data_IF_376265295880
#
_entry.id   IF_376265295880
#
_cell.length_a   1.000
_cell.length_b   1.000
_cell.length_c   1.000
_cell.angle_alpha   90.00
_cell.angle_beta   90.00
_cell.angle_gamma   90.00
#
_symmetry.space_group_name_H-M   'P 1'
#
loop_
_entity.id
_entity.type
_entity.pdbx_description
1 polymer ?
#
# COMPACT_ATOMS: atom_id res chain seq x y z
N UNK A 1 20.41 -14.16 -3.07
CA UNK A 1 19.76 -12.98 -3.36
C UNK A 1 19.59 -12.19 -1.80
N UNK A 2 20.29 -11.06 -2.59
CA UNK A 2 20.74 -10.24 -1.03
C UNK A 2 19.09 -9.57 -0.74
N UNK A 3 18.60 -9.31 -0.05
CA UNK A 3 17.73 -8.81 0.54
C UNK A 3 18.21 -7.55 1.92
N UNK A 4 18.36 -6.43 1.18
CA UNK A 4 18.60 -5.84 2.52
C UNK A 4 17.79 -5.15 3.66
N UNK A 5 17.86 -5.82 4.42
CA UNK A 5 16.87 -5.31 5.71
C UNK A 5 17.70 -4.16 6.70
N UNK A 6 16.81 -3.22 6.05
CA UNK A 6 17.10 -1.96 6.56
C UNK A 6 16.06 -1.75 7.79
N UNK A 7 15.81 -2.43 8.88
CA UNK A 7 14.73 -2.67 9.84
C UNK A 7 13.42 -2.80 9.68
N UNK A 8 13.53 -4.33 9.40
CA UNK A 8 11.88 -5.05 9.24
C UNK A 8 11.06 -4.61 8.64
N UNK A 9 10.81 -3.89 7.38
CA UNK A 9 9.88 -3.49 6.72
C UNK A 9 9.84 -4.01 5.21
N UNK A 10 9.27 -5.39 4.86
CA UNK A 10 9.62 -6.00 3.87
C UNK A 10 8.00 -5.36 2.63
N UNK A 11 8.53 -4.66 1.37
CA UNK A 11 8.22 -3.96 0.61
C UNK A 11 8.02 -5.09 -0.65
N UNK A 12 6.69 -5.51 -1.22
CA UNK A 12 6.11 -6.07 -1.83
C UNK A 12 5.51 -5.12 -3.12
N UNK A 13 4.98 -5.26 -4.26
CA UNK A 13 4.31 -4.87 -5.71
C UNK A 13 2.67 -4.89 -5.03
N UNK A 14 2.20 -4.08 -5.45
CA UNK A 14 0.69 -4.12 -5.20
C UNK A 14 0.10 -4.36 -6.04
N UNK A 15 -0.61 -6.12 -5.76
CA UNK A 15 -1.75 -6.64 -7.39
C UNK A 15 -2.30 -5.96 -7.90
N UNK A 16 -2.22 -5.78 -9.16
CA UNK A 16 -3.58 -4.77 -9.72
C UNK A 16 -2.55 -3.69 -10.09
N UNK A 17 -1.53 -2.93 -9.54
CA UNK A 17 -0.51 -1.93 -9.62
C UNK A 17 0.69 -1.98 -9.74
N UNK A 18 0.80 -3.60 -10.17
CA UNK A 18 2.17 -4.22 -10.62
C UNK A 18 2.89 -2.95 -11.65
N UNK A 19 4.41 -2.92 -11.24
CA UNK A 19 5.11 -1.78 -12.20
C UNK A 19 5.28 -0.45 -11.52
N UNK A 20 3.72 -0.17 -11.17
CA UNK A 20 4.05 0.92 -10.27
C UNK A 20 3.90 1.51 -9.24
N UNK A 21 3.38 1.13 -7.88
CA UNK A 21 3.44 0.96 -6.71
C UNK A 21 3.87 -0.43 -5.84
N UNK A 22 4.38 -0.44 -4.57
CA UNK A 22 4.89 -1.20 -3.80
C UNK A 22 4.28 -0.47 -2.02
N UNK A 23 3.78 -1.76 -1.70
CA UNK A 23 3.42 -1.65 -0.21
C UNK A 23 4.20 -2.02 0.68
N UNK A 24 4.42 -2.21 2.24
CA UNK A 24 5.43 -2.28 2.99
C UNK A 24 4.30 -2.95 3.71
N UNK A 25 5.16 -4.05 4.96
CA UNK A 25 4.73 -4.53 6.14
C UNK A 25 4.02 -3.43 6.87
N UNK A 26 4.70 -2.28 7.35
CA UNK A 26 3.90 -1.19 7.79
C UNK A 26 2.65 -0.25 7.04
N UNK A 27 2.38 -0.71 6.17
CA UNK A 27 0.95 0.16 5.42
C UNK A 27 1.90 1.45 4.63
N UNK A 28 3.10 1.50 4.29
CA UNK A 28 3.65 2.45 3.34
C UNK A 28 3.42 2.10 1.78
N UNK A 29 3.21 2.63 1.36
CA UNK A 29 2.81 3.17 0.05
C UNK A 29 4.11 3.94 -0.91
N UNK A 30 4.78 2.89 -1.22
CA UNK A 30 6.15 3.80 -2.46
C UNK A 30 5.72 3.61 -3.98
N UNK A 31 6.04 4.61 -4.52
CA UNK A 31 6.58 4.53 -6.33
C UNK A 31 7.30 3.51 -6.77
N UNK A 32 6.79 1.82 -7.66
CA UNK A 32 7.95 1.00 -7.71
C UNK A 32 8.78 1.89 -8.55
N UNK A 33 8.16 2.44 -9.88
CA UNK A 33 8.91 3.15 -11.08
C UNK A 33 9.31 4.17 -11.02
N UNK A 34 10.25 4.83 -11.88
CA UNK A 34 11.15 5.66 -12.01
C UNK A 34 9.66 6.68 -13.39
N UNK A 35 9.35 7.29 -13.23
CA UNK A 35 8.29 8.44 -14.34
C UNK A 35 9.14 9.31 -14.65
N UNK A 36 8.70 10.14 -15.65
CA UNK A 36 9.04 11.38 -16.03
C UNK A 36 8.75 12.19 -14.87
N UNK A 37 7.87 12.16 -13.82
CA UNK A 37 7.23 13.33 -13.15
C UNK A 37 7.20 12.56 -11.78
N UNK A 38 7.83 11.47 -10.90
CA UNK A 38 8.39 11.48 -9.73
C UNK A 38 9.05 10.00 -9.58
N UNK A 39 10.28 10.03 -9.11
CA UNK A 39 11.29 9.27 -8.93
C UNK A 39 10.88 7.91 -8.30
N UNK A 40 11.38 6.74 -9.01
CA UNK A 40 11.33 5.41 -8.10
C UNK A 40 11.87 5.58 -6.62
N UNK A 41 11.26 5.05 -5.52
CA UNK A 41 11.14 4.62 -4.45
C UNK A 41 10.81 6.11 -3.65
N UNK A 42 9.92 6.70 -4.07
CA UNK A 42 9.77 8.03 -3.40
C UNK A 42 8.04 7.44 -2.73
N UNK A 43 7.88 7.35 -1.26
CA UNK A 43 7.42 7.29 -0.54
C UNK A 43 6.21 8.19 -0.56
N UNK A 44 4.18 7.21 -0.76
CA UNK A 44 3.60 8.52 -0.67
C UNK A 44 3.52 8.82 0.36
N UNK A 45 2.29 10.50 0.69
CA UNK A 45 2.02 10.64 1.84
C UNK A 45 0.22 10.11 1.96
N UNK A 46 0.33 9.51 3.35
CA UNK A 46 -0.92 9.02 3.64
C UNK A 46 -1.88 10.24 3.66
N UNK A 47 -3.05 10.10 3.47
CA UNK A 47 -4.37 10.74 4.29
C UNK A 47 -5.05 9.97 5.23
N UNK A 48 -5.65 10.71 6.67
CA UNK A 48 -6.18 10.13 7.50
C UNK A 48 -7.41 10.59 6.96
N UNK A 49 -7.82 9.45 7.47
CA UNK A 49 -9.95 9.68 7.10
C UNK A 49 -10.36 10.28 8.40
N UNK A 50 -11.66 10.34 8.04
CA UNK A 50 -12.14 10.87 9.29
C UNK A 50 -12.61 9.39 10.35
N UNK A 51 -13.03 8.21 9.56
CA UNK A 51 -12.98 7.17 10.48
C UNK A 51 -11.50 6.65 10.87
N UNK A 52 -10.34 7.41 11.13
CA UNK A 52 -9.25 6.96 11.37
C UNK A 52 -8.53 5.86 10.93
N UNK A 53 -8.68 6.01 9.36
CA UNK A 53 -7.62 5.12 8.56
C UNK A 53 -6.68 5.92 7.93
N UNK A 54 -5.57 5.18 6.96
CA UNK A 54 -4.96 6.17 6.56
C UNK A 54 -5.45 5.49 5.37
N UNK A 55 -5.39 6.21 3.86
CA UNK A 55 -5.65 6.40 2.40
C UNK A 55 -4.81 6.67 1.30
N UNK A 56 -4.14 6.28 0.56
CA UNK A 56 -3.41 6.66 -0.42
C UNK A 56 -4.20 6.90 -1.65
N UNK A 57 -3.58 7.74 -2.44
CA UNK A 57 -4.02 7.97 -3.57
C UNK A 57 -3.32 7.97 -4.76
N UNK A 58 -4.04 6.29 -5.19
CA UNK A 58 -2.78 5.86 -6.61
C UNK A 58 -3.27 5.71 -7.68
N UNK A 59 -2.68 6.42 -8.93
CA UNK A 59 -2.97 6.61 -10.09
C UNK A 59 -2.67 6.06 -11.36
N UNK A 60 -3.19 5.27 -12.12
CA UNK A 60 -2.75 4.56 -12.84
C UNK A 60 -3.52 4.79 -13.96
N UNK A 61 -3.15 4.58 -15.53
CA UNK A 61 -3.81 5.39 -17.10
C UNK A 61 -4.32 6.87 -16.70
N UNK A 62 -3.87 7.53 -16.34
CA UNK A 62 -4.03 8.88 -15.73
C UNK A 62 -5.38 9.26 -14.55
N UNK A 63 -6.20 7.94 -14.42
CA UNK A 63 -7.16 7.98 -13.29
C UNK A 63 -6.41 7.57 -12.01
N UNK A 64 -7.13 8.28 -11.06
CA UNK A 64 -6.46 8.26 -9.64
C UNK A 64 -7.73 7.20 -8.74
N UNK A 65 -7.16 6.75 -7.53
CA UNK A 65 -8.58 5.99 -7.22
C UNK A 65 -7.66 6.21 -5.40
N UNK A 66 -8.45 6.31 -4.45
CA UNK A 66 -8.48 6.26 -3.07
C UNK A 66 -8.09 5.11 -2.57
N UNK A 67 -7.03 4.75 -1.82
CA UNK A 67 -7.44 2.83 -1.38
C UNK A 67 -6.90 2.89 0.26
N UNK A 68 -7.62 2.77 0.61
CA UNK A 68 -6.88 2.17 1.99
C UNK A 68 -5.86 1.62 2.42
N UNK A 69 -4.78 2.30 2.90
CA UNK A 69 -3.23 1.57 3.22
C UNK A 69 -3.41 0.12 3.84
N UNK A 70 -4.30 -0.23 5.18
CA UNK A 70 -4.95 -1.66 5.10
C UNK A 70 -5.06 -2.47 4.21
N UNK A 71 -6.07 -2.05 2.73
CA UNK A 71 -6.33 -2.84 2.09
C UNK A 71 -5.44 -2.96 1.24
N UNK A 72 -4.51 -2.47 1.08
CA UNK A 72 -3.19 -2.79 0.46
C UNK A 72 -2.24 -3.69 1.14
N UNK A 73 -1.82 -3.48 2.10
CA UNK A 73 -1.65 -4.42 2.55
C UNK A 73 -2.33 -5.91 2.79
N UNK A 74 -3.05 -6.43 2.64
CA UNK A 74 -3.64 -7.12 3.25
C UNK A 74 -3.89 -8.13 1.76
N UNK A 75 -3.66 -7.06 0.64
CA UNK A 75 -4.40 -7.54 -0.77
C UNK A 75 -3.07 -8.27 -0.82
N UNK A 76 -1.54 -7.84 -0.43
CA UNK A 76 -0.40 -7.75 -1.08
C UNK A 76 0.23 -8.95 -0.12
N UNK A 77 -0.01 -9.63 1.37
CA UNK A 77 0.42 -9.97 2.22
C UNK A 77 -0.34 -11.13 1.92
N UNK A 78 -1.91 -10.72 2.51
CA UNK A 78 -2.83 -11.84 2.29
C UNK A 78 -3.48 -12.45 1.42
N UNK A 79 -3.52 -11.64 0.36
CA UNK A 79 -4.02 -11.97 -1.20
C UNK A 79 -5.54 -11.49 -1.29
N UNK A 80 -6.22 -11.87 -2.34
CA UNK A 80 -7.44 -11.25 -2.55
C UNK A 80 -8.33 -11.42 -1.15
N UNK A 81 -9.63 -10.59 -1.34
CA UNK A 81 -10.04 -11.02 -0.16
C UNK A 81 -11.18 -12.50 -0.59
N UNK A 82 -11.40 -12.86 0.71
CA UNK A 82 -11.74 -14.11 0.15
C UNK A 82 -13.57 -14.13 -0.29
N UNK A 83 -14.42 -13.10 0.21
CA UNK A 83 -15.59 -12.67 -0.13
C UNK A 83 -15.93 -11.24 -0.75
N UNK A 84 -16.83 -10.93 -1.43
CA UNK A 84 -17.37 -9.56 -1.31
C UNK A 84 -17.77 -8.48 0.16
N UNK A 85 -17.20 -7.76 0.16
CA UNK A 85 -17.18 -6.80 1.44
C UNK A 85 -16.38 -7.31 2.29
N UNK A 86 -15.81 -8.33 2.45
CA UNK A 86 -14.58 -8.61 3.42
C UNK A 86 -13.82 -7.39 4.04
N UNK A 87 -14.01 -7.24 5.42
CA UNK A 87 -12.75 -6.02 5.82
C UNK A 87 -11.62 -6.74 6.58
N UNK A 88 -10.97 -6.06 6.62
CA UNK A 88 -9.63 -6.29 7.23
C UNK A 88 -9.69 -5.47 8.14
N UNK A 89 -9.57 -6.71 9.43
CA UNK A 89 -9.84 -6.25 10.56
C UNK A 89 -8.22 -5.58 11.38
N UNK A 90 -8.30 -5.00 12.18
CA UNK A 90 -6.94 -4.69 13.18
C UNK A 90 -6.90 -5.64 14.02
N UNK A 91 -6.21 -6.71 14.59
CA UNK A 91 -6.50 -7.45 15.79
C UNK A 91 -5.91 -6.93 16.58
N UNK A 92 -4.92 -5.45 16.64
CA UNK A 92 -4.68 -4.80 17.81
C UNK A 92 -5.56 -3.43 18.47
N UNK A 93 -6.69 -3.32 17.53
CA UNK A 93 -7.39 -2.31 17.80
C UNK A 93 -6.47 -1.02 17.35
N UNK A 94 -5.18 -0.52 16.75
CA UNK A 94 -4.88 0.26 16.19
C UNK A 94 -5.07 0.40 14.75
N UNK A 95 -6.01 1.78 14.27
CA UNK A 95 -6.36 1.95 13.17
C UNK A 95 -5.57 2.94 12.73
N UNK A 96 -4.42 2.73 12.95
CA UNK A 96 -3.32 3.62 12.14
C UNK A 96 -2.26 2.15 11.36
N UNK A 97 -2.13 1.38 11.75
CA UNK A 97 -1.26 -0.31 10.99
C UNK A 97 -2.05 -1.36 11.52
#
# INVERSE_FOLDING_TARGET
>A
VAASIDGDEAWVPVPGYEGLYEVSSHGRVRRSSSSRMARAGHVLKPRLTWDGYLKYALSKRQRYWHVKAHRLVALAFLGPPPFPGAHVAHFDGDKLM
#
